data_IF_664825613207
#
_entry.id   IF_664825613207
#
_cell.length_a   1.000
_cell.length_b   1.000
_cell.length_c   1.000
_cell.angle_alpha   90.00
_cell.angle_beta   90.00
_cell.angle_gamma   90.00
#
_symmetry.space_group_name_H-M   'P 1'
#
loop_
_entity.id
_entity.type
_entity.pdbx_description
1 polymer ?
#
# COMPACT_ATOMS: atom_id res chain seq x y z
N UNK A 1 -40.55 32.62 -86.95
CA UNK A 1 -40.24 31.96 -86.14
C UNK A 1 -39.03 31.32 -85.82
N UNK A 2 -37.99 32.28 -85.29
CA UNK A 2 -36.48 32.18 -85.93
C UNK A 2 -35.68 32.81 -84.95
N UNK A 3 -36.34 33.65 -84.48
CA UNK A 3 -35.59 34.36 -83.70
C UNK A 3 -36.20 34.66 -81.88
N UNK A 4 -37.16 33.74 -81.74
CA UNK A 4 -37.46 33.80 -79.95
C UNK A 4 -36.74 32.80 -79.43
N UNK A 5 -36.10 31.95 -80.03
CA UNK A 5 -35.03 30.93 -79.21
C UNK A 5 -33.67 31.11 -79.24
N UNK A 6 -33.20 32.14 -79.25
CA UNK A 6 -31.46 32.24 -79.07
C UNK A 6 -31.37 33.51 -77.97
N UNK A 7 -32.59 33.93 -77.33
CA UNK A 7 -32.77 34.74 -76.02
C UNK A 7 -33.36 34.06 -74.81
N UNK A 8 -33.69 32.63 -75.34
CA UNK A 8 -33.71 31.97 -73.83
C UNK A 8 -32.46 31.35 -73.60
N UNK A 9 -31.76 30.83 -74.85
CA UNK A 9 -30.47 30.20 -74.48
C UNK A 9 -29.11 30.91 -73.58
N UNK A 10 -29.33 31.95 -73.65
CA UNK A 10 -28.06 32.05 -72.71
C UNK A 10 -28.64 33.01 -71.10
N UNK A 11 -29.83 33.35 -71.27
CA UNK A 11 -30.24 33.02 -69.79
C UNK A 11 -30.19 32.17 -68.75
N UNK A 12 -30.57 30.79 -69.05
CA UNK A 12 -30.19 29.75 -68.48
C UNK A 12 -28.64 29.81 -68.36
N UNK A 13 -27.79 30.09 -69.00
CA UNK A 13 -26.37 29.89 -68.78
C UNK A 13 -25.49 30.95 -67.28
N UNK A 14 -26.32 31.94 -67.11
CA UNK A 14 -25.63 32.78 -66.93
C UNK A 14 -26.18 32.51 -64.83
N UNK A 15 -27.42 31.55 -64.83
CA UNK A 15 -27.89 31.34 -63.52
C UNK A 15 -27.11 30.64 -62.74
N UNK A 16 -26.35 29.06 -63.48
CA UNK A 16 -25.19 28.19 -62.80
C UNK A 16 -23.84 28.45 -62.37
N UNK A 17 -23.67 29.89 -62.03
CA UNK A 17 -22.43 30.50 -62.03
C UNK A 17 -22.02 31.26 -60.91
N UNK A 18 -22.83 31.72 -59.85
CA UNK A 18 -22.70 31.97 -58.64
C UNK A 18 -23.34 31.61 -57.63
N UNK A 19 -23.39 30.19 -58.07
CA UNK A 19 -23.55 29.59 -56.48
C UNK A 19 -21.68 28.74 -56.43
N UNK A 20 -20.86 30.16 -55.62
CA UNK A 20 -19.96 29.77 -54.83
C UNK A 20 -20.56 29.80 -53.79
N UNK A 21 -20.87 28.32 -53.32
CA UNK A 21 -21.31 27.78 -51.72
C UNK A 21 -19.92 28.43 -50.95
N UNK A 22 -19.85 29.40 -50.54
CA UNK A 22 -19.03 29.87 -49.53
C UNK A 22 -18.51 28.46 -48.82
N UNK A 23 -17.78 27.58 -48.82
CA UNK A 23 -17.63 26.21 -48.32
C UNK A 23 -16.77 26.84 -47.31
N UNK A 24 -18.05 27.07 -46.09
CA UNK A 24 -17.25 27.55 -44.68
C UNK A 24 -15.90 26.79 -44.34
N UNK A 25 -15.27 26.84 -44.78
CA UNK A 25 -13.94 26.15 -44.24
C UNK A 25 -13.87 25.72 -42.80
N UNK A 26 -14.44 23.82 -42.71
CA UNK A 26 -14.15 23.46 -41.15
C UNK A 26 -13.56 24.20 -40.24
N UNK A 27 -13.35 25.03 -39.38
CA UNK A 27 -12.48 25.11 -38.17
C UNK A 27 -12.17 23.81 -37.63
N UNK A 28 -11.11 22.78 -37.99
CA UNK A 28 -10.81 21.38 -37.48
C UNK A 28 -10.16 21.64 -36.08
N UNK A 29 -9.54 22.59 -36.17
CA UNK A 29 -8.89 23.30 -34.56
C UNK A 29 -9.93 23.75 -33.75
N UNK A 30 -10.78 24.52 -33.81
CA UNK A 30 -12.08 24.63 -32.81
C UNK A 30 -12.94 23.45 -32.59
N UNK A 31 -12.73 22.82 -33.66
CA UNK A 31 -13.79 21.75 -33.25
C UNK A 31 -13.30 20.94 -32.21
N UNK A 32 -11.76 20.21 -32.84
CA UNK A 32 -11.20 19.83 -31.94
C UNK A 32 -10.74 19.55 -30.53
N UNK A 33 -10.97 21.17 -30.13
CA UNK A 33 -10.92 21.44 -29.10
C UNK A 33 -12.36 21.36 -28.31
N UNK A 34 -13.04 21.92 -28.60
CA UNK A 34 -14.55 21.59 -28.19
C UNK A 34 -14.65 20.00 -27.96
N UNK A 35 -14.40 19.10 -28.63
CA UNK A 35 -14.52 17.88 -28.43
C UNK A 35 -13.55 17.12 -27.74
N UNK A 36 -12.14 17.74 -27.21
CA UNK A 36 -11.32 17.57 -25.40
C UNK A 36 -12.15 17.65 -24.82
N UNK A 37 -12.90 19.00 -24.36
CA UNK A 37 -13.14 19.68 -23.86
C UNK A 37 -14.26 18.53 -23.33
N UNK A 38 -14.92 18.04 -24.25
CA UNK A 38 -16.51 17.57 -24.02
C UNK A 38 -16.39 15.93 -24.02
N UNK A 39 -14.82 15.63 -23.65
CA UNK A 39 -14.53 14.40 -23.69
C UNK A 39 -14.55 13.17 -25.42
N UNK A 40 -14.91 13.84 -26.13
CA UNK A 40 -14.86 13.46 -27.28
C UNK A 40 -13.83 13.04 -27.66
N UNK A 41 -12.85 12.43 -27.10
CA UNK A 41 -11.36 12.37 -27.60
C UNK A 41 -10.68 11.58 -29.23
N UNK A 42 -11.89 10.65 -29.34
CA UNK A 42 -11.78 10.12 -30.74
C UNK A 42 -12.09 10.93 -32.01
N UNK A 43 -13.12 11.51 -31.62
CA UNK A 43 -13.36 12.84 -32.77
C UNK A 43 -12.10 13.76 -32.72
N UNK A 44 -12.07 14.36 -31.45
CA UNK A 44 -10.91 15.05 -31.57
C UNK A 44 -9.79 14.71 -31.80
N UNK A 45 -9.13 14.07 -31.78
CA UNK A 45 -8.08 12.94 -32.51
C UNK A 45 -8.45 13.16 -34.17
N UNK A 46 -9.47 13.12 -34.61
CA UNK A 46 -9.58 12.92 -36.08
C UNK A 46 -9.62 14.20 -36.85
N UNK A 47 -10.04 15.15 -35.87
CA UNK A 47 -10.13 16.90 -36.26
C UNK A 47 -8.57 17.39 -36.16
N UNK A 48 -7.78 17.28 -34.98
CA UNK A 48 -6.38 17.71 -34.99
C UNK A 48 -5.86 16.92 -35.77
N UNK A 49 -5.87 15.23 -36.92
CA UNK A 49 -5.08 14.80 -37.64
C UNK A 49 -5.51 16.18 -39.19
N UNK A 50 -6.80 16.02 -39.48
CA UNK A 50 -7.18 16.98 -40.46
C UNK A 50 -6.57 18.26 -40.52
N UNK A 51 -6.49 18.94 -39.36
CA UNK A 51 -5.98 20.07 -38.87
C UNK A 51 -4.27 19.72 -39.58
N UNK A 52 -3.58 19.39 -38.94
CA UNK A 52 -2.21 18.90 -39.23
C UNK A 52 -2.19 19.01 -40.44
N UNK A 53 -2.77 18.22 -41.03
CA UNK A 53 -2.41 17.35 -42.58
C UNK A 53 -2.83 19.00 -43.52
N UNK A 54 -3.76 19.39 -43.12
CA UNK A 54 -3.74 20.91 -43.86
C UNK A 54 -3.03 22.03 -44.17
N UNK A 55 -2.30 21.59 -42.48
CA UNK A 55 -1.22 22.80 -42.24
C UNK A 55 0.27 22.25 -42.44
N UNK A 56 0.59 21.36 -42.75
CA UNK A 56 1.85 20.86 -43.15
C UNK A 56 3.20 21.56 -43.63
N UNK A 57 2.73 22.90 -44.18
CA UNK A 57 3.62 24.20 -44.56
C UNK A 57 3.76 24.73 -43.27
N UNK A 58 3.15 25.09 -42.68
CA UNK A 58 2.96 25.62 -41.38
C UNK A 58 2.37 25.22 -39.69
N UNK A 59 3.30 24.07 -39.22
CA UNK A 59 2.88 23.52 -38.39
C UNK A 59 2.31 23.85 -37.10
N UNK A 60 0.95 23.90 -36.17
CA UNK A 60 0.90 24.55 -34.95
C UNK A 60 0.79 23.35 -34.16
N UNK A 61 1.92 24.52 -33.48
CA UNK A 61 2.35 23.38 -31.66
C UNK A 61 1.33 23.02 -30.80
N UNK A 62 0.12 23.98 -31.15
CA UNK A 62 -0.84 23.45 -30.05
C UNK A 62 -2.13 22.50 -31.11
N UNK A 63 -1.92 21.94 -31.93
CA UNK A 63 -2.39 20.80 -32.87
C UNK A 63 -1.84 19.51 -32.19
N UNK A 64 -0.75 19.84 -32.41
CA UNK A 64 0.43 18.22 -32.07
C UNK A 64 -0.30 18.23 -30.45
N UNK A 65 -0.21 19.33 -29.72
CA UNK A 65 -0.26 18.87 -28.30
C UNK A 65 -1.81 18.45 -27.83
N UNK A 66 -2.76 19.08 -28.27
CA UNK A 66 -4.30 18.41 -28.22
C UNK A 66 -4.47 17.08 -28.74
N UNK A 67 -4.25 16.95 -29.64
CA UNK A 67 -4.06 15.76 -30.66
C UNK A 67 -3.20 14.24 -29.40
N UNK A 68 -2.31 14.85 -29.27
CA UNK A 68 -1.21 14.05 -28.18
C UNK A 68 -2.36 14.32 -26.78
N UNK A 69 -2.65 15.46 -26.27
CA UNK A 69 -3.80 15.12 -25.31
C UNK A 69 -4.97 14.43 -25.10
N UNK A 70 -5.54 14.05 -26.53
CA UNK A 70 -6.59 13.35 -26.84
C UNK A 70 -5.81 11.61 -26.49
N UNK A 71 -4.99 11.65 -27.64
CA UNK A 71 -4.19 9.98 -27.20
C UNK A 71 -3.77 9.59 -25.92
N UNK A 72 -3.52 10.45 -25.15
CA UNK A 72 -3.42 10.47 -23.67
C UNK A 72 -4.20 9.91 -23.12
N UNK A 73 -5.50 10.69 -23.29
CA UNK A 73 -7.01 10.16 -22.73
C UNK A 73 -7.51 8.74 -23.46
N UNK A 74 -7.04 8.35 -24.46
CA UNK A 74 -7.30 7.30 -24.78
C UNK A 74 -6.27 6.00 -24.56
N UNK A 75 -5.24 6.31 -23.74
CA UNK A 75 -4.56 5.34 -23.42
C UNK A 75 -3.52 5.19 -24.21
N UNK A 76 -3.18 5.92 -25.25
CA UNK A 76 -1.98 6.22 -26.61
C UNK A 76 -0.94 6.17 -25.92
N UNK A 77 -0.37 6.32 -24.93
CA UNK A 77 0.62 7.03 -24.00
C UNK A 77 2.22 7.48 -25.05
N UNK A 78 1.91 6.17 -25.90
CA UNK A 78 3.20 6.05 -27.12
C UNK A 78 2.83 7.23 -28.41
N UNK A 79 1.63 7.20 -29.12
CA UNK A 79 1.15 8.61 -29.82
C UNK A 79 1.00 9.46 -28.83
N UNK A 80 0.95 9.68 -27.86
CA UNK A 80 0.52 10.88 -27.24
C UNK A 80 2.58 11.56 -26.99
N UNK A 81 3.28 10.95 -26.41
CA UNK A 81 4.77 11.24 -26.39
C UNK A 81 5.18 11.72 -27.70
N UNK A 82 4.74 11.39 -28.49
CA UNK A 82 5.40 11.98 -30.33
C UNK A 82 4.53 13.01 -30.57
N UNK A 83 3.42 13.54 -30.24
CA UNK A 83 3.08 14.68 -30.62
C UNK A 83 3.32 15.67 -30.03
N UNK A 84 3.48 15.54 -28.41
CA UNK A 84 4.23 16.26 -27.10
C UNK A 84 5.79 16.67 -27.99
N UNK A 85 6.46 15.64 -28.34
CA UNK A 85 7.71 15.82 -28.78
C UNK A 85 7.59 17.12 -30.09
N UNK A 86 6.71 16.80 -30.98
CA UNK A 86 6.81 17.71 -32.16
C UNK A 86 6.05 19.01 -31.67
N UNK A 87 5.05 19.02 -30.88
CA UNK A 87 4.58 20.40 -29.74
C UNK A 87 5.88 21.10 -28.61
N UNK A 88 7.18 20.25 -28.59
CA UNK A 88 7.88 20.94 -28.12
C UNK A 88 9.16 21.35 -29.42
N UNK A 89 9.23 20.75 -30.23
CA UNK A 89 10.07 21.23 -30.94
C UNK A 89 10.20 22.33 -31.51
N UNK A 90 8.60 22.41 -31.65
CA UNK A 90 7.81 23.36 -32.76
C UNK A 90 8.06 24.32 -32.02
N UNK A 91 7.66 24.65 -30.16
CA UNK A 91 7.66 25.59 -29.33
C UNK A 91 8.43 25.28 -27.96
N UNK A 92 9.68 25.49 -28.35
CA UNK A 92 11.04 24.90 -27.21
C UNK A 92 10.30 25.45 -25.70
N UNK A 93 9.19 26.46 -25.68
CA UNK A 93 8.76 26.87 -24.14
C UNK A 93 7.45 26.43 -23.96
N UNK A 94 6.84 25.56 -24.58
CA UNK A 94 5.63 25.23 -23.86
C UNK A 94 5.62 24.39 -23.19
N UNK A 95 5.70 24.54 -21.56
CA UNK A 95 5.88 24.13 -20.98
C UNK A 95 4.47 22.89 -20.19
N UNK A 96 3.64 23.36 -20.65
CA UNK A 96 2.28 22.11 -20.89
C UNK A 96 2.40 21.27 -21.11
N UNK A 97 3.05 21.11 -22.44
CA UNK A 97 3.96 19.90 -23.44
C UNK A 97 4.78 19.30 -22.72
N UNK A 98 5.72 19.93 -21.59
CA UNK A 98 6.30 19.00 -20.60
C UNK A 98 5.70 18.26 -19.92
N UNK A 99 4.79 18.53 -19.39
CA UNK A 99 3.99 18.21 -18.51
C UNK A 99 3.22 17.28 -18.53
N UNK A 100 2.72 17.41 -20.07
CA UNK A 100 1.59 16.27 -20.68
C UNK A 100 2.64 15.06 -20.83
N UNK A 101 4.06 15.71 -21.65
CA UNK A 101 4.81 14.12 -21.63
C UNK A 101 5.45 13.43 -20.60
N UNK A 102 5.86 14.01 -19.54
CA UNK A 102 6.25 13.62 -18.39
C UNK A 102 4.85 12.49 -18.01
N UNK A 103 3.53 13.45 -17.36
CA UNK A 103 2.58 12.35 -17.20
C UNK A 103 2.47 10.96 -18.53
N UNK A 104 2.61 11.03 -19.68
CA UNK A 104 2.58 10.00 -20.45
C UNK A 104 3.83 8.96 -20.42
N UNK A 105 5.06 9.39 -19.63
CA UNK A 105 6.36 8.84 -19.38
C UNK A 105 5.83 7.96 -18.18
N UNK A 106 5.51 9.12 -17.28
CA UNK A 106 4.81 8.72 -15.68
C UNK A 106 3.95 6.79 -15.41
N UNK A 107 2.58 7.26 -17.11
CA UNK A 107 1.75 6.67 -17.08
C UNK A 107 2.57 4.96 -17.74
N UNK A 108 3.67 5.09 -18.45
CA UNK A 108 4.31 3.76 -18.53
C UNK A 108 5.39 3.47 -17.36
N UNK A 109 5.38 3.97 -16.31
CA UNK A 109 6.36 3.53 -15.22
C UNK A 109 7.93 4.29 -15.24
N UNK A 110 7.90 4.86 -16.33
CA UNK A 110 9.10 5.70 -16.75
C UNK A 110 9.07 6.81 -15.76
N UNK A 111 9.38 6.93 -14.46
CA UNK A 111 9.00 8.16 -13.51
C UNK A 111 10.45 8.58 -13.65
N UNK A 112 12.03 8.53 -14.00
CA UNK A 112 12.94 8.79 -14.48
C UNK A 112 13.26 10.16 -15.10
N UNK A 113 12.78 9.27 -16.26
CA UNK A 113 12.31 10.53 -17.68
C UNK A 113 11.32 11.72 -17.37
N UNK A 114 10.12 11.17 -16.52
CA UNK A 114 9.00 11.98 -16.19
C UNK A 114 9.84 13.11 -15.22
N UNK A 115 10.64 12.67 -14.65
CA UNK A 115 10.76 14.03 -13.81
C UNK A 115 11.69 15.10 -14.88
N UNK A 116 12.68 14.70 -15.90
CA UNK A 116 13.31 15.45 -16.41
C UNK A 116 12.32 16.59 -16.78
N UNK A 117 11.10 16.34 -17.52
CA UNK A 117 10.41 16.62 -18.56
C UNK A 117 9.67 17.91 -17.03
N UNK A 118 9.17 17.68 -16.00
CA UNK A 118 8.52 18.49 -14.99
C UNK A 118 9.72 19.27 -14.37
N UNK A 119 10.87 19.08 -14.84
CA UNK A 119 12.10 20.02 -14.32
C UNK A 119 12.46 21.06 -15.29
N UNK A 120 12.20 20.66 -16.79
CA UNK A 120 12.21 21.70 -17.35
C UNK A 120 10.40 22.66 -17.40
N UNK A 121 9.64 21.68 -17.43
CA UNK A 121 8.14 22.67 -16.66
C UNK A 121 8.46 23.73 -15.94
N UNK A 122 9.16 23.68 -14.75
CA UNK A 122 9.20 24.32 -14.00
C UNK A 122 10.31 25.24 -13.92
N UNK A 123 11.03 24.71 -14.71
CA UNK A 123 12.43 25.79 -15.02
C UNK A 123 11.69 27.26 -16.25
N UNK A 124 10.39 26.43 -16.91
CA UNK A 124 9.85 27.35 -17.94
C UNK A 124 8.99 28.46 -17.06
N UNK A 125 8.05 27.92 -16.35
CA UNK A 125 7.12 28.27 -15.59
C UNK A 125 7.21 28.10 -14.33
N UNK A 126 7.72 28.84 -13.02
CA UNK A 126 8.14 28.28 -11.36
C UNK A 126 6.89 28.29 -10.99
N UNK A 127 5.73 29.15 -11.41
CA UNK A 127 4.21 29.32 -10.93
C UNK A 127 3.26 28.06 -10.96
N UNK A 128 3.91 27.06 -11.51
CA UNK A 128 3.17 25.99 -12.23
C UNK A 128 2.63 24.83 -11.28
N UNK A 129 1.52 24.74 -10.70
CA UNK A 129 1.56 23.86 -9.07
C UNK A 129 1.71 22.50 -9.34
N UNK A 130 1.18 22.13 -10.90
CA UNK A 130 0.97 20.73 -11.17
C UNK A 130 2.01 19.93 -11.83
N UNK A 131 3.02 20.40 -12.44
CA UNK A 131 4.65 20.31 -12.03
C UNK A 131 5.46 20.04 -11.07
N UNK A 132 4.93 20.78 -9.88
CA UNK A 132 5.63 20.15 -9.04
C UNK A 132 5.08 19.33 -8.01
N UNK A 133 3.48 19.02 -8.47
CA UNK A 133 2.43 18.16 -7.46
C UNK A 133 3.16 16.96 -8.33
N UNK A 134 3.01 16.70 -10.15
CA UNK A 134 3.13 15.29 -10.87
C UNK A 134 4.92 15.03 -10.46
N UNK A 135 5.74 15.63 -10.37
CA UNK A 135 7.23 15.98 -9.98
C UNK A 135 7.23 14.82 -9.15
N UNK A 136 6.40 15.49 -7.83
CA UNK A 136 6.21 14.70 -6.47
C UNK A 136 5.59 13.52 -6.64
N UNK A 137 4.55 13.20 -7.36
CA UNK A 137 4.23 11.52 -7.49
C UNK A 137 5.36 11.03 -7.88
N UNK A 138 6.06 10.96 -8.73
CA UNK A 138 7.08 10.42 -9.65
C UNK A 138 8.41 10.15 -8.46
N UNK A 139 8.38 10.97 -8.06
CA UNK A 139 9.28 10.99 -6.80
C UNK A 139 8.93 10.01 -5.37
N UNK A 140 8.01 9.71 -5.53
CA UNK A 140 7.12 9.00 -4.28
C UNK A 140 7.38 7.70 -5.06
N UNK A 141 6.97 7.44 -6.45
CA UNK A 141 6.87 6.24 -7.01
C UNK A 141 8.45 5.31 -7.38
N UNK A 142 9.06 6.82 -6.79
CA UNK A 142 10.82 6.19 -7.03
C UNK A 142 11.11 5.97 -5.59
N UNK A 143 10.11 6.27 -4.26
CA UNK A 143 10.76 6.11 -2.76
C UNK A 143 11.58 7.34 -2.52
N UNK A 144 11.53 8.28 -3.52
CA UNK A 144 12.46 9.60 -2.84
C UNK A 144 11.17 10.34 -1.94
N UNK A 145 10.70 10.22 -0.97
CA UNK A 145 9.47 10.26 0.12
C UNK A 145 10.01 12.03 0.71
N UNK A 146 11.04 12.52 0.47
CA UNK A 146 11.55 13.51 1.26
C UNK A 146 11.49 14.37 -0.36
N UNK A 147 11.75 14.02 -1.24
CA UNK A 147 12.03 15.05 -2.18
C UNK A 147 10.50 15.25 -3.15
N UNK A 148 9.62 13.79 -3.11
CA UNK A 148 8.12 14.39 -3.16
C UNK A 148 7.44 14.97 -2.15
N UNK A 149 7.68 15.10 -0.89
CA UNK A 149 7.55 16.16 0.29
C UNK A 149 7.62 17.52 -0.17
N UNK A 150 9.10 17.87 -0.58
CA UNK A 150 9.34 18.94 -1.11
C UNK A 150 8.41 19.57 -2.53
N UNK A 151 8.31 18.64 -3.01
CA UNK A 151 7.59 18.97 -4.29
C UNK A 151 5.97 19.27 -4.36
N UNK A 152 4.93 18.69 -2.93
CA UNK A 152 3.88 19.09 -2.97
C UNK A 152 3.73 19.83 -1.68
N UNK A 153 4.41 20.39 -0.89
CA UNK A 153 4.97 21.84 -0.07
C UNK A 153 4.48 23.05 -0.79
N UNK A 154 5.67 22.71 -2.11
CA UNK A 154 5.72 23.82 -2.81
C UNK A 154 4.33 24.15 -4.12
N UNK A 155 3.81 22.80 -4.32
CA UNK A 155 2.58 22.90 -4.93
C UNK A 155 1.34 23.74 -4.37
N UNK A 156 1.46 23.30 -2.70
CA UNK A 156 0.20 23.46 -2.41
C UNK A 156 0.67 25.38 -1.66
N UNK A 157 1.94 25.90 -1.81
CA UNK A 157 2.06 27.38 -1.81
C UNK A 157 1.63 28.35 -2.83
N UNK A 158 1.52 27.14 -4.02
CA UNK A 158 0.95 27.87 -5.07
C UNK A 158 -0.50 27.58 -5.15
N UNK A 159 -1.42 26.31 -4.69
CA UNK A 159 -2.58 26.04 -5.00
C UNK A 159 -2.85 25.60 -3.30
N UNK A 160 -3.19 26.25 -2.55
CA UNK A 160 -3.47 25.98 -0.77
C UNK A 160 -4.87 24.89 -1.05
N UNK A 161 -6.06 24.57 -1.37
CA UNK A 161 -6.91 24.09 -1.44
C UNK A 161 -6.98 22.96 -2.74
N UNK A 162 -5.87 22.57 -3.13
CA UNK A 162 -5.59 21.28 -3.81
C UNK A 162 -5.80 20.06 -3.09
N UNK A 163 -7.31 19.62 -3.24
CA UNK A 163 -7.25 18.32 -2.19
C UNK A 163 -5.99 16.82 -2.18
N UNK A 164 -5.92 16.98 -4.18
CA UNK A 164 -5.04 15.95 -4.33
C UNK A 164 -3.69 16.09 -3.61
N UNK A 165 -3.28 17.29 -3.78
CA UNK A 165 -2.10 17.66 -3.52
C UNK A 165 -1.74 17.63 -1.87
N UNK A 166 -2.89 17.63 -0.83
CA UNK A 166 -3.15 17.56 0.33
C UNK A 166 -2.60 16.26 0.54
N UNK A 167 -3.21 15.55 -0.13
CA UNK A 167 -3.72 13.78 0.30
C UNK A 167 -1.99 13.12 -0.15
N UNK A 168 -1.95 13.35 -1.03
CA UNK A 168 -0.41 13.59 -1.80
C UNK A 168 0.59 13.81 -0.97
N UNK A 169 0.52 15.01 0.00
CA UNK A 169 1.33 15.61 1.45
C UNK A 169 1.22 14.62 2.59
N UNK A 170 0.63 13.92 2.84
CA UNK A 170 0.11 13.45 3.97
C UNK A 170 0.17 11.43 3.57
N UNK A 171 0.37 11.37 2.69
CA UNK A 171 0.74 10.40 1.82
C UNK A 171 2.18 9.95 2.00
N UNK A 172 3.23 11.24 1.60
CA UNK A 172 4.55 11.50 1.77
C UNK A 172 4.75 11.46 3.33
N UNK A 173 4.09 11.98 4.11
CA UNK A 173 4.47 12.28 5.64
C UNK A 173 4.44 11.00 6.35
N UNK A 174 3.59 9.98 6.15
CA UNK A 174 3.05 8.59 6.81
C UNK A 174 4.46 7.68 5.89
N UNK A 175 4.94 7.82 4.94
CA UNK A 175 5.58 7.20 4.61
C UNK A 175 7.58 7.60 5.19
N UNK A 176 7.10 8.72 6.32
CA UNK A 176 8.25 9.27 6.93
C UNK A 176 8.05 9.27 8.12
N UNK A 177 6.99 8.68 8.70
CA UNK A 177 6.50 8.15 9.78
C UNK A 177 6.14 9.49 10.52
N UNK A 178 5.48 10.34 10.23
CA UNK A 178 5.37 11.78 10.52
C UNK A 178 3.31 11.63 10.42
N UNK A 179 2.92 10.60 10.99
CA UNK A 179 1.78 10.50 11.18
C UNK A 179 0.86 11.37 11.45
N UNK A 180 1.02 12.36 12.74
CA UNK A 180 0.09 13.74 13.21
C UNK A 180 0.00 14.50 11.80
N UNK A 181 1.08 15.04 10.95
CA UNK A 181 1.19 15.92 9.98
C UNK A 181 0.21 15.51 9.02
N UNK A 182 0.45 13.86 8.61
CA UNK A 182 -0.37 13.26 7.59
C UNK A 182 -1.71 13.14 7.82
N UNK A 183 -2.32 13.36 9.01
CA UNK A 183 -3.66 13.23 9.49
C UNK A 183 -3.68 14.62 9.40
N UNK A 184 -3.68 15.60 9.46
CA UNK A 184 -3.94 16.71 9.77
C UNK A 184 -3.83 17.21 7.76
N UNK A 185 -3.06 16.78 7.27
CA UNK A 185 -3.21 17.09 5.74
C UNK A 185 -4.53 16.10 4.68
N UNK A 186 -5.10 15.06 5.55
CA UNK A 186 -6.27 13.95 5.19
C UNK A 186 -6.92 15.10 6.16
N UNK A 187 -7.55 15.58 7.05
CA UNK A 187 -8.73 16.25 7.44
C UNK A 187 -8.84 17.24 6.69
N UNK A 188 -8.33 18.16 5.92
CA UNK A 188 -8.14 19.22 5.25
C UNK A 188 -8.54 18.96 4.14
N UNK A 189 -7.97 17.26 3.32
CA UNK A 189 -8.58 16.76 1.77
C UNK A 189 -9.74 15.87 1.85
N UNK A 190 -10.41 15.86 2.87
CA UNK A 190 -11.45 15.26 3.38
C UNK A 190 -12.46 16.27 3.44
N UNK A 191 -12.50 17.69 4.29
CA UNK A 191 -13.18 19.16 4.08
C UNK A 191 -13.00 19.47 2.66
N UNK A 192 -12.54 19.03 1.55
CA UNK A 192 -12.55 19.73 0.24
C UNK A 192 -13.24 18.93 -0.73
N UNK A 193 -12.89 17.50 -0.36
CA UNK A 193 -13.35 16.39 -0.94
C UNK A 193 -13.91 14.65 -0.18
N UNK A 194 -15.23 15.03 0.63
CA UNK A 194 -15.73 14.37 1.41
C UNK A 194 -16.22 13.01 1.26
N UNK A 195 -16.09 12.74 -0.03
CA UNK A 195 -16.57 11.40 -1.06
C UNK A 195 -15.41 10.86 -1.61
N UNK A 196 -14.93 10.92 -1.25
CA UNK A 196 -13.30 10.02 -1.79
C UNK A 196 -12.48 9.61 -0.83
N UNK A 197 -12.89 7.85 -0.73
CA UNK A 197 -13.07 6.67 0.38
C UNK A 197 -11.29 6.68 0.42
N UNK A 198 -10.21 6.81 0.16
CA UNK A 198 -9.11 6.68 0.07
C UNK A 198 -8.78 7.69 1.22
N UNK A 199 -8.75 8.94 1.35
CA UNK A 199 -8.73 9.80 2.40
C UNK A 199 -8.41 9.23 3.58
N UNK A 200 -10.01 9.11 4.25
CA UNK A 200 -10.69 8.14 5.14
C UNK A 200 -9.46 7.15 5.03
N UNK A 201 -9.31 5.85 4.48
CA UNK A 201 -8.41 4.98 4.56
C UNK A 201 -7.00 5.15 4.93
N UNK A 202 -6.16 6.51 4.05
CA UNK A 202 -5.17 6.91 4.84
C UNK A 202 -4.94 7.60 6.25
N UNK A 203 -6.02 8.29 6.19
CA UNK A 203 -6.38 8.86 7.63
C UNK A 203 -5.96 8.00 8.97
N UNK A 204 -7.14 6.88 8.53
CA UNK A 204 -7.42 5.79 9.55
C UNK A 204 -5.81 4.78 9.71
N UNK A 205 -5.08 4.08 8.44
CA UNK A 205 -4.05 4.18 8.80
C UNK A 205 -2.80 4.65 9.71
N UNK A 206 -2.92 6.04 9.45
CA UNK A 206 -2.17 7.52 10.24
C UNK A 206 -1.92 7.13 11.54
N UNK A 207 -3.88 6.93 12.13
CA UNK A 207 -4.20 7.31 13.42
C UNK A 207 -4.05 5.81 13.87
N UNK A 208 -4.30 4.16 12.93
CA UNK A 208 -3.91 3.13 13.71
C UNK A 208 -2.08 2.90 14.08
N UNK A 209 -1.30 4.00 13.25
CA UNK A 209 -0.18 3.91 13.35
C UNK A 209 0.41 4.52 14.93
N UNK A 210 -0.56 5.33 15.34
CA UNK A 210 -0.58 6.48 16.46
C UNK A 210 -1.11 5.34 17.96
N UNK A 211 -1.64 3.93 17.24
CA UNK A 211 -2.78 3.44 18.55
C UNK A 211 -4.47 3.91 18.62
N UNK A 212 -4.37 4.99 17.84
CA UNK A 212 -5.44 5.40 18.15
C UNK A 212 -7.05 4.93 17.38
N UNK A 213 -6.67 3.24 17.50
CA UNK A 213 -7.43 2.22 17.07
C UNK A 213 -9.29 2.84 16.92
N UNK A 214 -9.52 3.16 18.12
CA UNK A 214 -11.32 3.46 18.09
C UNK A 214 -11.25 4.30 17.15
N UNK A 215 -10.52 5.92 16.34
CA UNK A 215 -10.31 6.69 15.70
C UNK A 215 -10.19 6.15 14.14
N UNK A 216 -9.42 5.47 14.14
CA UNK A 216 -9.25 4.60 12.91
C UNK A 216 -10.71 3.37 12.34
N UNK A 217 -11.23 3.26 13.28
CA UNK A 217 -12.19 2.48 12.76
C UNK A 217 -13.74 3.22 12.55
N UNK A 218 -13.63 4.62 13.04
CA UNK A 218 -14.79 5.30 12.44
C UNK A 218 -14.14 5.44 10.99
N UNK A 219 -13.10 5.75 10.72
CA UNK A 219 -12.33 6.41 9.23
C UNK A 219 -12.58 4.31 8.47
N UNK A 220 -12.05 4.16 8.94
CA UNK A 220 -12.18 2.62 7.74
C UNK A 220 -13.81 2.20 7.92
N UNK A 221 -14.98 2.47 8.83
CA UNK A 221 -15.77 2.46 8.45
C UNK A 221 -16.80 3.02 7.43
N UNK A 222 -15.72 4.49 7.44
CA UNK A 222 -16.71 5.42 6.25
C UNK A 222 -15.97 5.23 5.14
N UNK A 223 -14.50 4.74 5.06
CA UNK A 223 -14.08 4.58 3.57
C UNK A 223 -14.72 3.35 3.23
N UNK A 224 -15.09 2.25 3.83
CA UNK A 224 -15.65 0.91 3.30
C UNK A 224 -17.70 1.11 3.14
N UNK A 225 -18.17 2.68 3.47
CA UNK A 225 -19.48 2.83 3.08
C UNK A 225 -18.85 3.38 1.53
N UNK A 226 -18.10 4.58 1.56
CA UNK A 226 -18.08 5.49 0.41
C UNK A 226 -17.38 4.35 -0.51
N UNK A 227 -16.97 3.22 -0.27
CA UNK A 227 -16.10 2.25 -1.64
C UNK A 227 -15.73 0.58 -1.21
N UNK A 228 -16.77 -0.16 -1.01
CA UNK A 228 -16.46 -1.68 -0.36
C UNK A 228 -15.46 -2.24 -0.93
N UNK A 229 -14.74 -1.88 -1.95
CA UNK A 229 -13.87 -2.60 -2.71
C UNK A 229 -12.46 -2.92 -2.85
N UNK A 230 -11.74 -2.07 -1.25
CA UNK A 230 -10.31 -2.31 -0.92
C UNK A 230 -10.89 -3.37 0.36
N UNK A 231 -9.68 -4.13 0.18
CA UNK A 231 -9.19 -5.51 0.69
C UNK A 231 -8.47 -4.71 1.78
N UNK A 232 -7.58 -3.74 1.90
CA UNK A 232 -6.80 -3.37 2.98
C UNK A 232 -7.36 -2.59 4.39
N UNK A 233 -8.63 -2.24 3.72
CA UNK A 233 -9.69 -1.11 4.40
C UNK A 233 -10.29 -2.33 5.28
N UNK A 234 -11.11 -3.44 5.00
CA UNK A 234 -10.89 -4.63 5.91
C UNK A 234 -9.98 -5.49 6.51
N UNK A 235 -8.72 -5.49 6.36
CA UNK A 235 -7.63 -6.00 6.96
C UNK A 235 -7.38 -5.19 8.19
N UNK A 236 -7.02 -3.77 8.02
CA UNK A 236 -6.65 -2.76 9.06
C UNK A 236 -8.19 -2.27 9.85
N UNK A 237 -9.12 -2.76 8.81
CA UNK A 237 -10.31 -2.43 10.64
C UNK A 237 -10.01 -3.94 11.05
N UNK A 238 -9.78 -4.89 10.76
CA UNK A 238 -9.58 -6.06 11.44
C UNK A 238 -9.16 -6.28 12.61
N UNK A 239 -7.68 -5.47 12.14
CA UNK A 239 -6.19 -5.28 13.15
C UNK A 239 -6.80 -4.80 14.25
N UNK A 240 -7.67 -3.32 13.80
CA UNK A 240 -7.71 -2.44 15.44
C UNK A 240 -8.64 -3.35 15.75
N UNK A 241 -9.73 -4.23 15.51
CA UNK A 241 -10.74 -4.55 16.11
C UNK A 241 -9.82 -5.53 16.98
N UNK A 242 -9.30 -6.48 16.57
CA UNK A 242 -7.94 -7.54 17.59
C UNK A 242 -7.34 -6.21 18.10
N UNK A 243 -6.82 -5.33 18.09
CA UNK A 243 -6.32 -4.67 19.45
C UNK A 243 -6.97 -4.24 20.51
N UNK A 244 -8.44 -3.90 20.27
CA UNK A 244 -9.65 -3.68 21.10
C UNK A 244 -9.91 -5.08 21.78
N UNK A 245 -9.63 -6.06 21.19
CA UNK A 245 -10.27 -7.54 21.96
C UNK A 245 -11.35 -7.75 20.97
N UNK A 246 -11.96 -7.18 20.15
CA UNK A 246 -12.97 -7.42 19.43
C UNK A 246 -13.65 -8.13 18.48
N UNK A 247 -12.98 -9.77 18.84
CA UNK A 247 -13.31 -10.60 17.67
C UNK A 247 -14.36 -10.72 16.80
N UNK A 248 -15.71 -11.10 17.78
CA UNK A 248 -17.03 -11.49 17.16
C UNK A 248 -17.68 -10.71 16.82
N UNK A 249 -17.07 -9.23 17.61
CA UNK A 249 -18.27 -8.29 17.26
C UNK A 249 -19.50 -8.22 18.26
N UNK A 250 -19.77 -6.63 18.43
CA UNK A 250 -20.43 -6.67 19.74
C UNK A 250 -21.89 -5.92 19.23
N UNK A 251 -23.17 -5.99 20.01
CA UNK A 251 -24.18 -5.39 19.34
C UNK A 251 -24.51 -5.12 17.90
N UNK A 252 -24.14 -6.51 17.06
CA UNK A 252 -25.24 -6.18 15.70
C UNK A 252 -23.75 -6.18 14.81
N UNK A 253 -22.49 -5.35 15.09
CA UNK A 253 -21.38 -5.02 14.63
C UNK A 253 -20.28 -5.95 14.14
N UNK A 254 -19.59 -6.05 13.20
CA UNK A 254 -19.19 -7.41 12.61
C UNK A 254 -17.92 -7.12 13.40
N UNK A 255 -16.97 -8.38 13.69
CA UNK A 255 -15.50 -8.44 14.73
C UNK A 255 -14.15 -8.76 13.48
N UNK A 256 -13.40 -8.63 14.35
CA UNK A 256 -12.18 -8.87 13.68
C UNK A 256 -12.30 -9.95 12.35
N UNK A 257 -12.91 -11.25 12.89
CA UNK A 257 -13.19 -12.33 12.15
C UNK A 257 -13.47 -12.10 10.83
N UNK A 258 -14.71 -11.13 11.14
CA UNK A 258 -15.36 -11.07 9.40
C UNK A 258 -14.62 -10.29 9.05
N UNK A 259 -14.41 -9.09 9.28
CA UNK A 259 -13.48 -8.21 8.59
C UNK A 259 -12.46 -8.78 7.63
N UNK A 260 -11.32 -9.97 8.16
CA UNK A 260 -10.76 -10.86 7.58
C UNK A 260 -10.94 -11.23 6.94
N UNK A 261 -11.87 -12.26 7.10
CA UNK A 261 -12.94 -13.45 6.12
C UNK A 261 -13.24 -12.47 4.64
N UNK A 262 -13.68 -11.20 4.70
CA UNK A 262 -13.59 -10.23 3.45
C UNK A 262 -12.78 -9.90 2.95
N UNK A 263 -11.90 -9.58 3.85
CA UNK A 263 -9.94 -9.24 3.40
C UNK A 263 -9.67 -10.34 2.27
N UNK A 264 -10.24 -11.49 2.95
CA UNK A 264 -9.36 -12.57 2.17
C UNK A 264 -10.39 -12.85 0.80
N UNK A 265 -11.83 -12.97 0.99
CA UNK A 265 -12.88 -12.85 0.18
C UNK A 265 -12.29 -12.05 -1.30
N UNK A 266 -11.87 -10.90 -0.84
CA UNK A 266 -11.31 -9.95 -1.98
C UNK A 266 -9.98 -10.08 -2.53
N UNK A 267 -9.11 -10.05 -1.64
CA UNK A 267 -7.25 -10.63 -2.09
C UNK A 267 -6.89 -12.53 -1.28
N UNK A 268 -7.86 -13.50 -1.98
CA UNK A 268 -6.99 -14.69 -1.71
C UNK A 268 -5.35 -14.38 -1.44
N UNK A 269 -5.31 -13.45 -2.08
CA UNK A 269 -3.56 -13.84 -1.32
C UNK A 269 -3.09 -12.98 -0.98
N UNK A 270 -3.82 -12.16 0.33
CA UNK A 270 -3.33 -11.50 1.13
C UNK A 270 -2.78 -12.18 2.78
N UNK A 271 -1.94 -12.61 2.62
CA UNK A 271 -0.98 -13.26 3.71
C UNK A 271 -1.18 -12.45 4.64
N UNK A 272 -1.29 -11.57 5.11
CA UNK A 272 -1.64 -10.72 6.72
C UNK A 272 -3.03 -11.39 7.06
N UNK A 273 -3.90 -10.73 6.16
CA UNK A 273 -5.69 -11.48 6.05
C UNK A 273 -5.24 -12.66 7.17
N UNK A 274 -4.84 -14.08 6.22
CA UNK A 274 -4.78 -15.34 7.13
C UNK A 274 -3.83 -15.43 7.96
N UNK A 275 -3.25 -14.88 8.56
CA UNK A 275 -2.51 -14.62 9.82
C UNK A 275 -3.51 -13.82 10.63
N UNK A 276 -4.10 -12.49 10.21
CA UNK A 276 -4.86 -12.17 11.50
C UNK A 276 -6.02 -13.03 11.96
N UNK A 277 -6.90 -14.11 10.84
CA UNK A 277 -7.77 -14.45 11.46
C UNK A 277 -7.60 -15.80 11.79
N UNK A 278 -6.57 -15.74 11.35
CA UNK A 278 -5.74 -17.30 12.18
C UNK A 278 -5.64 -16.67 14.16
N UNK A 279 -5.20 -15.89 14.01
CA UNK A 279 -4.74 -14.97 15.48
C UNK A 279 -6.30 -15.11 16.00
N UNK A 280 -7.13 -14.34 15.47
CA UNK A 280 -8.35 -14.32 16.13
C UNK A 280 -9.59 -15.88 16.37
N UNK A 281 -8.47 -16.22 15.09
CA UNK A 281 -9.44 -17.97 15.42
C UNK A 281 -8.96 -18.71 16.77
N UNK A 282 -7.43 -18.58 17.17
CA UNK A 282 -6.90 -19.21 18.50
C UNK A 282 -7.24 -18.82 19.41
N UNK A 283 -7.29 -17.33 19.23
CA UNK A 283 -8.21 -16.38 20.95
C UNK A 283 -9.70 -17.55 21.25
N UNK A 284 -10.46 -17.48 20.25
CA UNK A 284 -11.50 -17.59 20.70
C UNK A 284 -11.85 -19.22 20.97
N UNK A 285 -10.62 -19.95 20.73
CA UNK A 285 -10.69 -21.42 20.83
C UNK A 285 -10.17 -22.52 19.53
N UNK A 286 -10.89 -21.70 18.39
CA UNK A 286 -10.41 -22.27 17.24
C UNK A 286 -9.62 -22.99 16.82
N UNK A 287 -8.87 -23.55 17.51
CA UNK A 287 -7.42 -24.13 17.16
C UNK A 287 -7.53 -24.46 15.68
N UNK A 288 -8.64 -26.10 15.20
CA UNK A 288 -8.56 -26.27 13.99
C UNK A 288 -8.62 -24.88 12.79
N UNK A 289 -9.12 -24.48 12.79
CA UNK A 289 -9.43 -23.29 12.00
C UNK A 289 -8.06 -22.20 12.16
N UNK A 290 -7.34 -22.34 13.32
CA UNK A 290 -6.36 -21.58 12.89
C UNK A 290 -5.10 -22.25 12.56
N UNK A 291 -4.88 -23.49 12.84
CA UNK A 291 -4.28 -24.10 12.29
C UNK A 291 -3.73 -24.10 10.81
N UNK A 292 -5.38 -24.02 9.86
CA UNK A 292 -5.74 -23.84 8.64
C UNK A 292 -5.34 -22.76 7.70
N UNK A 293 -5.57 -21.50 8.49
CA UNK A 293 -5.01 -20.27 8.35
C UNK A 293 -3.71 -20.06 8.53
N UNK A 294 -3.25 -19.91 9.28
CA UNK A 294 -1.92 -20.22 9.27
C UNK A 294 -1.23 -21.24 8.32
N UNK A 295 -1.40 -22.38 7.63
CA UNK A 295 -0.48 -23.18 6.90
C UNK A 295 -1.17 -22.38 5.83
N UNK A 296 -2.47 -21.89 5.34
CA UNK A 296 -2.49 -21.06 3.87
C UNK A 296 -1.54 -19.79 4.52
N UNK A 297 -1.68 -18.92 5.55
CA UNK A 297 -0.53 -18.09 5.34
C UNK A 297 0.72 -18.47 4.87
N UNK A 298 1.25 -19.47 5.84
CA UNK A 298 2.87 -20.12 5.60
C UNK A 298 3.29 -20.53 4.00
N UNK A 299 2.09 -21.16 3.64
CA UNK A 299 2.24 -21.33 1.88
C UNK A 299 2.37 -20.24 1.13
N UNK A 300 1.46 -18.69 1.02
CA UNK A 300 1.47 -17.96 0.35
C UNK A 300 2.64 -17.19 0.48
N UNK A 301 3.43 -17.03 2.00
CA UNK A 301 4.32 -16.24 2.10
C UNK A 301 5.67 -17.38 1.47
N UNK A 302 5.45 -18.18 1.23
CA UNK A 302 6.91 -19.34 0.64
C UNK A 302 7.01 -19.16 -0.41
N UNK A 303 5.87 -18.48 -1.68
CA UNK A 303 5.83 -17.69 -2.62
C UNK A 303 7.01 -16.92 -3.09
N UNK A 304 8.49 -17.32 -3.67
CA UNK A 304 9.39 -16.45 -4.27
C UNK A 304 9.09 -15.01 -4.06
N UNK A 305 8.14 -15.25 -5.34
CA UNK A 305 7.07 -13.56 -5.77
C UNK A 305 6.91 -12.46 -4.49
N UNK A 306 5.86 -13.62 -3.69
CA UNK A 306 5.77 -12.32 -2.12
C UNK A 306 6.79 -12.04 -1.37
N UNK A 307 7.89 -12.80 -1.51
CA UNK A 307 9.22 -12.50 -0.56
C UNK A 307 9.61 -11.61 -1.23
N UNK A 308 9.73 -11.39 -2.80
CA UNK A 308 10.73 -10.62 -2.94
C UNK A 308 9.93 -8.98 -3.22
N UNK A 309 8.54 -9.15 -2.89
CA UNK A 309 8.08 -7.36 -2.82
C UNK A 309 8.48 -7.48 -1.83
N UNK A 310 7.79 -8.27 -0.39
CA UNK A 310 8.14 -8.02 0.94
C UNK A 310 9.62 -8.05 1.69
N UNK A 311 10.52 -8.10 1.10
CA UNK A 311 11.61 -8.07 1.54
C UNK A 311 12.27 -7.03 0.64
N UNK A 312 12.17 -6.22 -0.50
CA UNK A 312 12.38 -5.41 -1.21
C UNK A 312 11.57 -4.01 -0.94
N UNK A 313 10.05 -4.33 0.08
CA UNK A 313 9.56 -2.71 0.42
C UNK A 313 10.14 -2.52 2.17
N UNK A 314 10.58 -3.83 2.72
CA UNK A 314 11.28 -3.58 4.09
C UNK A 314 12.94 -3.69 3.63
N UNK A 315 13.57 -4.29 3.29
CA UNK A 315 15.00 -3.78 2.89
C UNK A 315 14.88 -1.88 2.56
N UNK A 316 14.64 -1.40 2.03
CA UNK A 316 14.51 -0.21 1.61
C UNK A 316 13.95 0.86 2.39
N UNK A 317 12.96 0.19 3.28
CA UNK A 317 12.27 1.23 4.51
C UNK A 317 13.34 0.97 5.81
N UNK A 318 14.03 0.13 5.75
CA UNK A 318 15.48 -0.01 6.53
C UNK A 318 16.71 0.75 6.22
N UNK A 319 16.62 0.73 5.10
CA UNK A 319 18.44 0.88 4.35
C UNK A 319 17.79 2.90 4.62
N UNK A 320 16.40 3.21 4.04
CA UNK A 320 16.20 4.68 4.30
C UNK A 320 16.30 5.09 6.10
N UNK A 321 16.08 4.22 6.73
CA UNK A 321 16.40 4.32 7.86
C UNK A 321 17.50 4.14 9.03
N UNK A 322 18.49 3.65 8.03
CA UNK A 322 19.91 3.43 8.56
C UNK A 322 20.67 5.17 8.02
N UNK A 323 20.39 5.09 6.76
CA UNK A 323 21.07 6.87 6.28
C UNK A 323 20.45 7.52 7.09
N UNK A 324 19.80 7.84 7.62
CA UNK A 324 18.44 9.11 8.09
C UNK A 324 18.33 9.06 9.54
N UNK A 325 18.95 8.19 10.55
CA UNK A 325 18.90 8.55 12.19
C UNK A 325 17.70 8.34 12.51
N UNK A 326 16.51 7.57 12.46
CA UNK A 326 15.43 7.43 12.52
C UNK A 326 15.25 6.58 14.03
N UNK A 327 14.85 6.87 15.44
CA UNK A 327 14.67 6.44 16.56
C UNK A 327 14.35 4.85 16.18
N UNK A 328 15.13 3.77 17.19
CA UNK A 328 15.22 2.50 17.20
C UNK A 328 13.46 1.71 17.35
N UNK A 329 12.48 2.86 17.65
CA UNK A 329 11.05 2.38 18.06
C UNK A 329 10.04 2.36 17.32
N UNK A 330 10.06 2.42 16.20
CA UNK A 330 8.74 2.52 15.49
C UNK A 330 8.61 1.33 14.87
N UNK A 331 7.79 0.53 15.78
CA UNK A 331 7.08 -0.83 15.32
C UNK A 331 6.11 -0.03 14.40
N UNK A 332 5.75 -0.45 13.33
CA UNK A 332 4.49 -0.45 12.30
C UNK A 332 3.40 -1.36 12.80
N UNK A 333 2.42 -0.74 13.18
CA UNK A 333 1.25 -1.66 13.72
C UNK A 333 0.42 -2.18 12.29
N UNK A 334 1.11 -3.86 12.81
CA UNK A 334 0.34 -4.59 11.65
C UNK A 334 0.89 -6.02 12.29
N UNK A 335 -0.08 -6.96 12.01
CA UNK A 335 0.33 -8.30 12.85
C UNK A 335 2.26 -8.71 11.86
N UNK A 336 3.08 -9.27 12.19
CA UNK A 336 4.01 -9.74 12.26
C UNK A 336 4.21 -10.85 11.46
N UNK A 337 4.41 -10.73 9.79
CA UNK A 337 3.93 -12.10 8.77
C UNK A 337 5.44 -12.62 9.01
N UNK A 338 6.60 -12.35 9.60
CA UNK A 338 7.59 -13.30 9.61
C UNK A 338 7.91 -14.77 9.74
N UNK A 339 8.06 -15.59 8.97
CA UNK A 339 7.78 -16.62 8.64
C UNK A 339 8.36 -17.51 9.91
N UNK A 340 9.08 -17.03 10.73
CA UNK A 340 9.42 -17.85 12.19
C UNK A 340 8.21 -17.42 13.15
N UNK A 341 7.47 -16.80 13.08
CA UNK A 341 6.28 -16.31 13.94
C UNK A 341 4.98 -16.80 13.18
N UNK A 342 4.73 -17.30 12.51
CA UNK A 342 3.74 -17.72 11.39
C UNK A 342 4.24 -19.58 11.87
N UNK A 343 4.85 -20.00 11.82
CA UNK A 343 5.77 -21.40 12.01
C UNK A 343 5.73 -21.53 14.01
N UNK A 344 5.94 -20.49 14.29
CA UNK A 344 5.85 -20.44 16.15
C UNK A 344 4.49 -20.12 16.59
N UNK A 345 3.15 -19.41 15.75
CA UNK A 345 1.69 -19.16 15.95
C UNK A 345 0.88 -20.93 15.64
N UNK A 346 1.48 -21.26 14.71
CA UNK A 346 0.87 -22.57 13.84
C UNK A 346 1.34 -23.20 15.03
N UNK A 347 2.49 -23.60 15.76
CA UNK A 347 3.15 -24.64 16.63
C UNK A 347 2.21 -24.18 17.97
N UNK A 348 2.16 -23.24 18.36
CA UNK A 348 1.41 -23.02 19.68
C UNK A 348 -0.29 -23.55 19.46
N UNK A 349 -0.70 -23.23 18.16
CA UNK A 349 -2.64 -23.55 17.99
C UNK A 349 -2.16 -25.39 17.81
N UNK A 350 -1.40 -26.26 17.32
CA UNK A 350 -0.85 -27.19 17.40
C UNK A 350 -0.80 -27.86 19.10
N UNK A 351 -0.10 -27.51 19.61
CA UNK A 351 0.01 -27.84 20.73
C UNK A 351 -1.37 -27.56 21.35
N UNK A 352 -2.20 -26.94 21.75
CA UNK A 352 -3.09 -26.38 22.20
C UNK A 352 -4.43 -27.56 21.96
N UNK A 353 -3.88 -28.05 20.53
CA UNK A 353 -5.05 -29.17 20.26
C UNK A 353 -4.52 -30.73 20.39
N UNK A 354 -3.10 -30.33 21.15
CA UNK A 354 -2.86 -31.56 21.69
C UNK A 354 -1.34 -32.42 20.39
N UNK A 355 -1.24 -32.06 19.70
CA UNK A 355 -0.67 -32.50 18.45
C UNK A 355 0.98 -31.90 18.64
N UNK A 356 1.58 -32.38 20.49
CA UNK A 356 2.91 -32.27 20.81
C UNK A 356 4.02 -31.97 19.97
N UNK A 357 3.91 -33.54 18.37
CA UNK A 357 5.32 -33.95 17.71
C UNK A 357 4.83 -32.71 16.88
N UNK A 358 3.46 -32.02 15.89
CA UNK A 358 3.85 -31.46 14.97
C UNK A 358 4.18 -30.33 15.25
N UNK A 359 3.14 -30.08 16.59
CA UNK A 359 4.03 -28.19 17.48
C UNK A 359 5.61 -28.55 17.50
N UNK A 360 5.80 -29.57 17.52
CA UNK A 360 7.74 -29.57 17.66
C UNK A 360 8.53 -29.24 16.61
N UNK A 361 7.79 -29.79 15.47
CA UNK A 361 8.35 -29.66 14.28
C UNK A 361 7.59 -28.01 13.22
N UNK A 362 7.08 -27.43 13.81
CA UNK A 362 6.61 -25.59 13.72
C UNK A 362 7.75 -25.50 14.51
N UNK A 363 7.84 -25.50 15.78
CA UNK A 363 9.36 -24.95 16.42
C UNK A 363 10.34 -25.11 15.68
N UNK A 364 10.65 -25.98 15.40
CA UNK A 364 11.81 -26.38 14.82
C UNK A 364 12.17 -25.86 13.61
N UNK A 365 10.85 -25.42 12.78
CA UNK A 365 10.83 -24.22 11.68
C UNK A 365 11.39 -22.90 11.90
N UNK A 366 10.68 -22.33 12.94
CA UNK A 366 10.35 -20.86 13.43
C UNK A 366 12.00 -20.55 14.09
N UNK A 367 12.71 -21.91 14.89
CA UNK A 367 13.92 -21.67 15.11
C UNK A 367 14.99 -21.63 13.95
N UNK A 368 15.01 -22.03 13.65
CA UNK A 368 16.19 -22.66 11.78
C UNK A 368 15.45 -20.85 11.05
N UNK A 369 14.44 -20.22 11.25
CA UNK A 369 14.33 -19.35 10.40
C UNK A 369 15.05 -17.98 11.41
N UNK A 370 14.92 -18.29 12.50
CA UNK A 370 14.93 -17.17 13.77
C UNK A 370 16.09 -17.88 14.92
N UNK A 371 17.08 -18.20 14.39
CA UNK A 371 17.75 -18.54 15.92
C UNK A 371 18.52 -17.57 16.98
N UNK A 372 17.57 -16.34 17.32
CA UNK A 372 17.41 -15.90 18.38
C UNK A 372 16.24 -16.15 19.25
N UNK A 373 15.20 -16.60 18.59
CA UNK A 373 13.77 -16.66 19.12
C UNK A 373 13.95 -17.52 20.13
N UNK A 374 13.59 -16.92 21.54
CA UNK A 374 13.72 -17.28 22.61
C UNK A 374 12.42 -18.09 23.18
N UNK A 375 11.18 -17.78 22.80
CA UNK A 375 10.13 -18.03 22.94
C UNK A 375 9.87 -19.55 21.57
N UNK A 376 10.42 -19.93 21.20
CA UNK A 376 10.14 -20.82 20.36
C UNK A 376 11.18 -22.17 20.88
N UNK A 377 12.16 -21.83 21.21
CA UNK A 377 13.33 -22.71 22.08
C UNK A 377 12.17 -23.22 23.00
N UNK A 378 12.10 -22.19 24.30
CA UNK A 378 10.96 -22.20 25.27
C UNK A 378 9.68 -23.37 25.62
N UNK A 379 8.89 -22.97 23.83
CA UNK A 379 7.66 -24.10 23.68
C UNK A 379 7.90 -25.13 23.30
N UNK A 380 9.43 -25.13 22.40
CA UNK A 380 9.98 -26.44 22.32
C UNK A 380 10.47 -27.33 23.48
N UNK A 381 11.08 -26.76 24.42
CA UNK A 381 11.60 -27.47 25.33
C UNK A 381 9.80 -28.14 25.91
N UNK A 382 9.13 -27.71 26.55
CA UNK A 382 7.90 -27.63 26.46
C UNK A 382 7.22 -29.08 26.14
N UNK A 383 7.12 -29.03 25.15
CA UNK A 383 6.72 -30.00 23.89
C UNK A 383 7.94 -31.60 24.20
N UNK A 384 8.98 -31.19 23.97
CA UNK A 384 9.69 -32.16 24.50
C UNK A 384 9.22 -32.99 25.74
N UNK A 385 9.12 -32.11 27.29
CA UNK A 385 9.28 -32.25 28.13
C UNK A 385 7.91 -33.12 28.23
N UNK A 386 7.18 -32.88 27.66
CA UNK A 386 5.60 -33.42 27.76
C UNK A 386 5.93 -35.02 26.27
N UNK A 387 6.50 -35.10 25.78
CA UNK A 387 6.96 -36.19 24.96
C UNK A 387 7.92 -37.29 25.50
N UNK A 388 8.26 -36.97 26.81
CA UNK A 388 9.26 -37.82 27.30
C UNK A 388 10.55 -37.22 27.37
N UNK A 389 10.95 -36.32 26.57
CA UNK A 389 12.69 -36.17 26.20
C UNK A 389 13.04 -34.90 27.21
N UNK A 390 13.11 -35.58 27.94
CA UNK A 390 13.81 -34.51 29.42
C UNK A 390 14.76 -33.57 29.19
N UNK A 391 16.30 -34.85 28.92
CA UNK A 391 17.65 -33.98 28.26
C UNK A 391 17.41 -32.52 27.26
N UNK A 392 16.86 -33.11 26.17
CA UNK A 392 16.64 -32.38 25.28
C UNK A 392 15.63 -30.76 25.72
N UNK A 393 14.70 -31.39 26.05
CA UNK A 393 13.81 -30.36 26.87
C UNK A 393 14.66 -29.06 28.09
N UNK A 394 15.50 -29.69 28.57
CA UNK A 394 16.62 -28.80 29.50
C UNK A 394 17.17 -28.11 29.01
N UNK A 395 17.99 -28.38 28.00
CA UNK A 395 18.36 -27.56 26.88
C UNK A 395 17.74 -26.80 25.89
N UNK A 396 16.65 -26.25 25.60
CA UNK A 396 16.13 -25.69 24.98
C UNK A 396 15.79 -24.70 26.15
N UNK A 397 15.22 -25.06 27.25
CA UNK A 397 14.85 -24.26 28.29
C UNK A 397 16.42 -23.21 28.41
N UNK A 398 17.34 -23.91 28.53
CA UNK A 398 18.60 -22.88 28.48
C UNK A 398 18.90 -22.45 27.48
N UNK A 399 18.43 -22.69 26.40
CA UNK A 399 18.77 -21.85 25.47
C UNK A 399 17.85 -20.31 24.87
N UNK A 400 16.57 -20.42 25.45
CA UNK A 400 15.76 -19.55 25.95
C UNK A 400 15.80 -19.11 27.12
N UNK A 401 17.05 -19.08 28.03
CA UNK A 401 17.30 -18.50 28.80
C UNK A 401 18.49 -17.58 28.64
N UNK A 402 19.44 -18.41 28.20
CA UNK A 402 20.39 -17.72 27.21
C UNK A 402 20.19 -16.55 26.61
N UNK A 403 18.72 -16.59 25.38
CA UNK A 403 18.55 -15.33 24.87
C UNK A 403 17.87 -14.23 25.51
N UNK A 404 16.90 -14.69 26.73
CA UNK A 404 16.21 -13.81 27.23
C UNK A 404 16.51 -14.07 28.81
N UNK A 405 17.30 -13.34 29.62
CA UNK A 405 17.77 -13.97 30.77
C UNK A 405 16.85 -13.75 31.72
N UNK A 406 15.61 -12.98 31.59
CA UNK A 406 14.34 -12.20 32.38
C UNK A 406 12.86 -13.55 32.33
N UNK A 407 13.01 -14.49 31.39
CA UNK A 407 12.44 -15.31 31.11
C UNK A 407 11.73 -16.58 32.25
N UNK A 408 11.23 -16.10 33.04
CA UNK A 408 10.74 -16.70 34.57
C UNK A 408 9.95 -18.12 33.98
N UNK A 409 9.62 -18.06 33.27
CA UNK A 409 8.69 -19.47 32.68
C UNK A 409 9.50 -20.27 32.53
N UNK A 410 10.82 -20.07 31.75
CA UNK A 410 12.30 -21.04 31.08
C UNK A 410 12.66 -21.45 32.40
N UNK A 411 13.14 -20.76 33.38
CA UNK A 411 13.99 -20.86 34.73
C UNK A 411 12.47 -22.20 35.51
N UNK A 412 11.35 -22.07 35.38
CA UNK A 412 10.46 -22.71 36.34
C UNK A 412 10.08 -23.84 35.67
N UNK A 413 10.30 -24.03 34.10
CA UNK A 413 10.05 -25.40 33.68
C UNK A 413 11.24 -26.24 33.60
N UNK A 414 12.71 -25.15 33.46
CA UNK A 414 13.75 -25.92 33.81
C UNK A 414 14.30 -26.60 35.30
N UNK A 415 13.59 -26.10 36.12
CA UNK A 415 13.50 -26.59 37.34
C UNK A 415 12.83 -27.74 37.89
N UNK A 416 11.78 -27.45 37.00
CA UNK A 416 10.93 -28.61 37.35
C UNK A 416 11.38 -30.06 37.03
N UNK A 417 11.82 -29.73 35.58
CA UNK A 417 11.98 -30.85 34.68
C UNK A 417 13.92 -31.48 35.63
N UNK A 418 14.37 -30.81 36.22
CA UNK A 418 15.71 -31.18 36.74
C UNK A 418 15.01 -31.63 38.20
N UNK A 419 14.43 -31.43 38.65
CA UNK A 419 13.88 -31.66 40.32
C UNK A 419 13.29 -33.60 39.83
N UNK A 420 12.29 -33.40 38.59
CA UNK A 420 11.80 -34.77 38.16
C UNK A 420 13.02 -35.93 37.89
N UNK A 421 14.27 -35.61 37.53
CA UNK A 421 14.92 -36.12 37.01
C UNK A 421 16.27 -36.60 38.68
N UNK A 422 15.64 -35.85 39.78
CA UNK A 422 16.80 -35.85 41.11
C UNK A 422 17.65 -35.10 40.90
N UNK A 423 17.87 -33.81 40.10
CA UNK A 423 18.76 -32.83 40.03
C UNK A 423 18.75 -31.61 40.94
N UNK A 424 19.04 -31.65 42.37
CA UNK A 424 18.62 -30.34 42.98
C UNK A 424 19.11 -29.08 42.55
N UNK A 425 19.92 -29.24 41.71
CA UNK A 425 20.01 -27.77 40.79
C UNK A 425 18.51 -26.79 40.27
N UNK A 426 17.78 -27.91 40.16
CA UNK A 426 16.29 -27.45 40.10
C UNK A 426 15.83 -26.32 40.60
N UNK A 427 15.85 -26.58 42.03
CA UNK A 427 15.64 -25.60 43.36
C UNK A 427 16.39 -23.85 42.98
N UNK A 428 17.56 -24.03 42.42
CA UNK A 428 17.84 -22.61 41.95
C UNK A 428 17.61 -22.20 41.02
N UNK A 429 17.32 -22.70 39.80
CA UNK A 429 16.14 -22.38 38.44
C UNK A 429 14.40 -22.03 39.03
N UNK A 430 14.07 -22.44 39.93
CA UNK A 430 12.80 -22.43 40.69
C UNK A 430 13.06 -20.73 41.69
N UNK A 431 13.92 -20.73 42.22
CA UNK A 431 14.30 -19.75 43.14
C UNK A 431 14.14 -18.29 42.07
N UNK A 432 15.15 -18.13 41.35
CA UNK A 432 15.67 -17.58 39.95
C UNK A 432 14.17 -17.06 39.21
N UNK A 433 13.19 -18.26 38.84
CA UNK A 433 11.66 -17.87 38.69
C UNK A 433 10.83 -17.25 39.01
N UNK A 434 11.18 -17.01 40.23
CA UNK A 434 9.95 -16.23 41.48
C UNK A 434 10.55 -15.25 41.83
N UNK A 435 11.91 -15.23 41.71
CA UNK A 435 12.63 -13.57 41.82
C UNK A 435 12.35 -12.50 40.54
N UNK A 436 12.06 -13.50 39.14
CA UNK A 436 12.00 -13.01 38.36
C UNK A 436 10.25 -12.56 37.75
N UNK A 437 9.62 -12.76 39.00
CA UNK A 437 7.70 -12.56 39.11
C UNK A 437 6.71 -14.03 38.77
N UNK A 438 7.91 -15.18 38.86
CA UNK A 438 6.88 -16.49 38.76
C UNK A 438 6.09 -17.05 40.15
N UNK A 439 4.88 -16.48 40.61
CA UNK A 439 4.88 -16.63 41.65
C UNK A 439 4.28 -18.05 42.01
N UNK A 440 3.99 -19.06 40.95
CA UNK A 440 4.07 -20.74 41.44
C UNK A 440 5.22 -21.60 41.72
N UNK A 441 6.13 -20.67 41.28
CA UNK A 441 7.87 -21.33 41.66
C UNK A 441 7.73 -21.27 43.15
N UNK A 442 6.94 -20.44 44.02
CA UNK A 442 7.38 -20.76 45.25
C UNK A 442 6.67 -21.54 45.87
N UNK A 443 5.82 -22.07 45.51
CA UNK A 443 4.78 -23.37 46.08
C UNK A 443 5.60 -24.47 45.92
N UNK A 444 6.02 -24.74 44.54
CA UNK A 444 7.40 -26.26 44.46
C UNK A 444 8.48 -25.84 44.76
N UNK A 445 8.88 -24.66 44.99
CA UNK A 445 10.09 -24.91 46.21
C UNK A 445 9.80 -25.35 47.32
N UNK A 446 8.55 -24.48 48.22
CA UNK A 446 8.15 -25.26 49.91
C UNK A 446 7.92 -27.08 49.78
N UNK A 447 7.18 -27.24 48.73
CA UNK A 447 7.00 -28.81 48.48
C UNK A 447 8.05 -29.85 48.07
N UNK A 448 8.95 -29.34 47.69
CA UNK A 448 10.69 -30.22 46.75
C UNK A 448 11.86 -29.42 47.09
N UNK A 449 12.27 -28.68 48.30
CA UNK A 449 13.37 -27.86 47.81
C UNK A 449 14.05 -27.73 49.53
N UNK A 450 12.89 -28.37 50.60
CA UNK A 450 13.54 -27.97 51.67
C UNK A 450 14.69 -29.47 51.95
#
# INVERSE_FOLDING_TARGET
MKHIYATILVGIFCITATNTFAQESINYLELGLTQNKTGNYADALRNFSLEIEKNLANPNPDSFYNRGFAKYNLKDFRGAILDFDKAIELKPTYFEAFIARGQSYSKQENHKVAIQDYNEAIRLNPLEATAYYSRGISKMKLANYRGGLSDFNKSLELNAEYAPGLAARGEAKSKLFDFKGSIEDFDKAIELSPKRSGYFSFRAYAKMQLSEYNLALKDYAEAIKLSADNADDYYNSGFCKTQLENFRGENGEKGALEDFSKAIEMDPMKVEAYYGRAFVKAKLGDQRGAIDDYSKSADLGNNENAKIIYDAKMTKVLLDELRNGVPDKLKIASFSTERSEVYFNRGVAKAKSGDAKQAMEDYNRAISLNPIFAEAYYFRGVAKSSLGDQRNAIQDCSNAIKLNPKYAEAYFIRGIIKLALGDSSGCMDLSKSGELGYNQAYQVIRDHCN
#
